data_IF_847929691705
#
_entry.id   IF_847929691705
#
_cell.length_a   1.000
_cell.length_b   1.000
_cell.length_c   1.000
_cell.angle_alpha   90.00
_cell.angle_beta   90.00
_cell.angle_gamma   90.00
#
_symmetry.space_group_name_H-M   'P 1'
#
loop_
_entity.id
_entity.type
_entity.pdbx_description
1 polymer ?
#
# COMPACT_ATOMS: atom_id res chain seq x y z
N UNK A 1 13.15 10.79 39.46
CA UNK A 1 12.18 9.77 39.78
C UNK A 1 11.71 9.69 38.05
N UNK A 2 11.32 8.19 37.64
CA UNK A 2 11.74 7.49 36.19
C UNK A 2 10.11 8.26 35.60
N UNK A 3 9.40 9.01 34.41
CA UNK A 3 8.75 9.21 34.09
C UNK A 3 8.10 7.90 33.27
N UNK A 4 7.68 7.04 33.87
CA UNK A 4 7.37 5.70 32.88
C UNK A 4 5.98 6.81 32.97
N UNK A 5 5.19 6.30 31.88
CA UNK A 5 3.65 6.61 31.39
C UNK A 5 3.87 7.96 30.18
N UNK A 6 4.05 7.64 29.42
CA UNK A 6 3.21 7.96 28.14
C UNK A 6 3.89 7.09 27.32
N UNK A 7 3.61 5.73 27.00
CA UNK A 7 3.35 4.52 26.17
C UNK A 7 2.42 3.71 26.12
N UNK A 8 1.46 4.53 25.91
CA UNK A 8 0.12 3.96 26.04
C UNK A 8 -1.07 4.48 24.64
N UNK A 9 -0.81 4.42 23.29
CA UNK A 9 -1.70 4.69 22.50
C UNK A 9 -0.94 4.28 20.87
N UNK A 10 0.23 3.89 20.93
CA UNK A 10 1.01 3.74 19.76
C UNK A 10 0.35 2.12 19.34
N UNK A 11 0.17 1.34 20.00
CA UNK A 11 0.00 -0.37 19.85
C UNK A 11 -1.62 -0.67 19.04
N UNK A 12 -2.27 0.58 19.01
CA UNK A 12 -3.67 0.29 18.04
C UNK A 12 -3.68 0.27 16.55
N UNK A 13 -2.70 0.27 15.87
CA UNK A 13 -2.57 0.61 14.37
C UNK A 13 -1.89 -1.12 13.81
N UNK A 14 -1.32 -1.66 14.89
CA UNK A 14 -0.30 -2.62 14.57
C UNK A 14 -1.75 -3.78 15.02
N UNK A 15 -2.85 -3.58 15.30
CA UNK A 15 -3.87 -4.63 15.57
C UNK A 15 -5.13 -5.11 14.46
N UNK A 16 -5.11 -4.00 13.34
CA UNK A 16 -6.56 -4.36 12.84
C UNK A 16 -5.79 -5.07 11.41
N UNK A 17 -4.84 -5.46 10.90
CA UNK A 17 -4.34 -6.77 10.04
C UNK A 17 -4.20 -8.07 10.85
N UNK A 18 -4.18 -7.99 12.12
CA UNK A 18 -4.25 -9.06 12.69
C UNK A 18 -5.48 -9.99 12.91
N UNK A 19 -6.41 -9.35 13.01
CA UNK A 19 -8.10 -9.76 13.27
C UNK A 19 -8.57 -10.57 12.38
N UNK A 20 -7.90 -10.64 10.63
CA UNK A 20 -8.44 -11.42 9.94
C UNK A 20 -8.28 -12.79 9.40
N UNK A 21 -7.06 -13.27 11.15
CA UNK A 21 -6.44 -14.52 11.29
C UNK A 21 -7.26 -16.03 11.37
N UNK A 22 -8.41 -15.28 12.43
CA UNK A 22 -8.96 -16.60 13.15
C UNK A 22 -10.41 -16.58 12.77
N UNK A 23 -10.84 -16.87 11.77
CA UNK A 23 -11.39 -18.43 10.69
C UNK A 23 -11.27 -19.54 10.73
N UNK A 24 -11.23 -20.53 11.68
CA UNK A 24 -11.16 -21.90 11.53
C UNK A 24 -12.58 -22.58 10.39
N UNK A 25 -11.95 -23.50 9.35
CA UNK A 25 -13.45 -24.02 8.79
C UNK A 25 -14.33 -24.66 9.17
N UNK A 26 -15.33 -24.16 8.71
CA UNK A 26 -16.60 -25.41 9.07
C UNK A 26 -16.43 -25.81 7.73
N UNK A 27 -15.89 -27.62 7.81
CA UNK A 27 -16.57 -28.22 6.43
C UNK A 27 -17.68 -28.23 6.49
N UNK A 28 -18.26 -27.97 5.18
CA UNK A 28 -19.10 -28.33 4.99
C UNK A 28 -19.25 -29.82 4.08
N UNK A 29 -20.37 -30.85 5.08
CA UNK A 29 -20.34 -32.39 4.37
C UNK A 29 -21.53 -32.18 2.98
N UNK A 30 -20.68 -32.21 2.20
CA UNK A 30 -21.51 -32.73 0.74
C UNK A 30 -21.26 -34.03 -0.20
N UNK A 31 -21.83 -34.58 0.46
CA UNK A 31 -21.91 -36.06 -0.50
C UNK A 31 -22.36 -35.75 -1.72
N UNK A 32 -21.37 -35.90 -2.94
CA UNK A 32 -22.12 -36.54 -4.42
C UNK A 32 -21.35 -37.10 -5.11
N UNK A 33 -21.74 -38.20 -5.81
CA UNK A 33 -21.12 -38.91 -6.62
C UNK A 33 -20.47 -38.28 -7.81
N UNK A 34 -19.33 -38.88 -8.32
CA UNK A 34 -19.30 -38.43 -9.70
C UNK A 34 -20.11 -39.35 -11.22
N UNK A 35 -19.97 -39.48 -12.56
CA UNK A 35 -18.61 -40.18 -12.97
C UNK A 35 -17.41 -39.87 -13.74
N UNK A 36 -16.29 -40.65 -13.99
CA UNK A 36 -16.05 -41.10 -15.23
C UNK A 36 -14.73 -40.53 -15.72
N UNK A 37 -13.71 -40.80 -16.32
CA UNK A 37 -12.60 -40.26 -16.85
C UNK A 37 -13.02 -39.95 -18.18
N UNK A 38 -12.55 -38.39 -18.64
CA UNK A 38 -12.15 -38.02 -19.72
C UNK A 38 -10.34 -38.22 -20.26
N UNK A 39 -10.39 -39.09 -21.06
CA UNK A 39 -9.17 -39.69 -21.61
C UNK A 39 -8.15 -37.83 -22.42
N UNK A 40 -7.16 -38.10 -22.57
CA UNK A 40 -6.91 -36.52 -23.38
C UNK A 40 -6.58 -36.71 -24.78
N UNK A 41 -6.81 -35.03 -25.38
CA UNK A 41 -7.01 -34.73 -26.52
C UNK A 41 -5.95 -34.55 -26.75
N UNK A 42 -4.95 -34.74 -27.82
CA UNK A 42 -3.91 -33.75 -28.82
C UNK A 42 -4.02 -33.49 -29.86
N UNK A 43 -3.55 -32.23 -30.58
CA UNK A 43 -3.69 -31.23 -31.23
C UNK A 43 -3.92 -31.81 -33.02
N UNK A 44 -5.01 -31.01 -33.61
CA UNK A 44 -4.54 -30.98 -34.67
C UNK A 44 -6.27 -30.58 -35.75
N UNK A 45 -6.27 -29.77 -36.51
CA UNK A 45 -6.93 -28.58 -37.00
C UNK A 45 -8.41 -28.29 -37.36
N UNK A 46 -8.22 -26.83 -37.39
CA UNK A 46 -8.77 -25.87 -37.44
C UNK A 46 -9.11 -25.31 -39.14
N UNK A 47 -9.41 -26.03 -40.03
CA UNK A 47 -9.65 -25.39 -41.02
C UNK A 47 -11.04 -24.93 -41.12
N UNK A 48 -10.92 -23.54 -42.09
CA UNK A 48 -12.39 -22.88 -41.97
C UNK A 48 -12.79 -21.64 -41.17
N UNK A 49 -12.16 -20.41 -40.87
CA UNK A 49 -13.19 -19.23 -40.59
C UNK A 49 -13.08 -18.62 -39.30
N UNK A 50 -11.55 -18.91 -38.61
CA UNK A 50 -11.38 -17.34 -37.84
C UNK A 50 -10.66 -16.65 -38.48
N UNK A 51 -11.22 -15.53 -38.61
CA UNK A 51 -10.58 -14.11 -38.57
C UNK A 51 -9.92 -13.59 -37.54
N UNK A 52 -8.12 -12.66 -37.67
CA UNK A 52 -7.91 -12.48 -36.64
C UNK A 52 -7.96 -10.73 -36.84
N UNK A 53 -8.67 -9.84 -36.33
CA UNK A 53 -8.39 -8.55 -35.80
C UNK A 53 -8.54 -8.66 -34.25
N UNK A 54 -7.42 -8.62 -33.73
CA UNK A 54 -6.76 -7.78 -32.56
C UNK A 54 -6.10 -7.15 -32.47
N UNK A 55 -6.13 -5.65 -32.28
CA UNK A 55 -4.88 -4.68 -31.82
C UNK A 55 -4.33 -5.47 -30.59
N UNK A 56 -2.92 -5.36 -30.60
CA UNK A 56 -2.16 -5.38 -29.45
C UNK A 56 -1.65 -4.37 -28.72
N UNK A 57 -1.70 -4.11 -27.88
CA UNK A 57 -1.45 -3.03 -26.73
C UNK A 57 -0.61 -3.83 -24.75
N UNK A 58 0.30 -4.59 -25.12
CA UNK A 58 1.11 -5.18 -24.27
C UNK A 58 1.40 -4.06 -23.19
N UNK A 59 1.44 -4.38 -22.16
CA UNK A 59 2.87 -3.57 -20.98
C UNK A 59 3.12 -5.08 -19.85
N UNK A 60 3.73 -6.06 -20.89
CA UNK A 60 4.31 -7.31 -20.00
C UNK A 60 5.88 -7.25 -19.25
N UNK A 61 5.89 -6.52 -18.17
CA UNK A 61 7.44 -6.46 -17.96
C UNK A 61 8.04 -7.24 -17.13
N UNK A 62 8.86 -8.17 -17.87
CA UNK A 62 9.37 -9.50 -17.13
C UNK A 62 11.13 -8.83 -16.53
N UNK A 63 10.93 -9.72 -15.14
CA UNK A 63 12.09 -9.39 -14.50
C UNK A 63 13.16 -10.18 -15.37
N UNK A 64 14.31 -9.38 -15.29
CA UNK A 64 15.74 -10.23 -16.14
C UNK A 64 16.70 -9.17 -15.79
N UNK A 65 17.68 -10.26 -15.04
CA UNK A 65 18.84 -10.36 -14.41
C UNK A 65 20.20 -9.92 -14.98
N UNK A 66 21.23 -9.50 -14.69
CA UNK A 66 22.28 -9.40 -15.35
C UNK A 66 22.87 -8.36 -16.63
N UNK A 67 23.22 -7.91 -16.76
CA UNK A 67 24.72 -7.49 -16.93
C UNK A 67 25.48 -7.23 -18.30
N UNK A 68 26.06 -5.76 -18.59
CA UNK A 68 26.77 -5.36 -19.13
C UNK A 68 27.22 -3.90 -19.12
N UNK A 69 28.68 -3.56 -19.48
CA UNK A 69 28.66 -1.79 -19.04
C UNK A 69 28.51 -1.40 -20.56
N UNK A 70 28.33 0.49 -20.36
CA UNK A 70 28.62 0.77 -21.39
C UNK A 70 28.16 2.82 -21.10
N UNK A 71 29.57 3.01 -20.91
CA UNK A 71 29.82 5.12 -21.37
C UNK A 71 28.52 5.52 -20.58
N UNK A 72 29.56 6.91 -20.05
CA UNK A 72 29.36 7.99 -20.08
C UNK A 72 29.01 8.73 -21.25
N UNK A 73 27.76 9.36 -21.54
CA UNK A 73 27.24 10.71 -22.33
C UNK A 73 26.34 10.63 -22.20
N UNK A 74 25.19 11.43 -21.42
CA UNK A 74 23.85 12.22 -21.86
C UNK A 74 23.19 12.03 -20.01
N UNK A 75 23.92 13.32 -19.43
CA UNK A 75 23.36 13.68 -17.88
C UNK A 75 23.02 14.93 -18.90
N UNK A 76 21.90 14.93 -19.71
CA UNK A 76 21.30 16.29 -20.17
C UNK A 76 19.79 16.05 -20.05
N UNK A 77 19.13 16.72 -19.22
CA UNK A 77 17.37 16.81 -19.69
C UNK A 77 16.24 15.12 -19.34
N UNK A 78 16.35 14.65 -18.47
CA UNK A 78 15.35 13.66 -17.81
C UNK A 78 14.56 14.67 -16.72
N UNK A 79 13.93 15.66 -17.46
CA UNK A 79 13.25 16.47 -16.92
C UNK A 79 11.59 16.31 -17.36
N UNK A 80 10.52 16.38 -16.82
CA UNK A 80 9.49 15.97 -17.49
C UNK A 80 9.20 14.77 -17.60
N UNK A 81 8.91 13.75 -17.36
CA UNK A 81 7.58 13.23 -17.24
C UNK A 81 7.88 12.17 -16.27
N UNK A 82 7.41 12.15 -15.31
CA UNK A 82 7.09 10.65 -13.67
C UNK A 82 6.43 10.99 -12.62
N UNK A 83 5.06 10.12 -12.72
CA UNK A 83 4.28 9.95 -11.42
C UNK A 83 3.58 11.74 -10.86
N UNK A 84 1.97 11.79 -11.53
CA UNK A 84 1.08 12.25 -11.36
C UNK A 84 0.73 11.38 -9.84
N UNK A 85 1.46 11.82 -8.88
CA UNK A 85 1.03 11.29 -7.63
C UNK A 85 1.25 11.75 -6.27
N UNK A 86 2.74 12.34 -6.30
CA UNK A 86 3.02 13.17 -5.16
C UNK A 86 3.91 14.87 -5.77
N UNK A 87 3.96 14.47 -7.20
CA UNK A 87 4.80 15.51 -7.80
C UNK A 87 4.05 16.76 -7.88
N UNK A 88 2.87 17.00 -7.56
CA UNK A 88 2.10 18.00 -6.96
C UNK A 88 2.21 18.73 -5.85
N UNK A 89 2.44 18.19 -4.90
CA UNK A 89 2.24 18.30 -3.64
C UNK A 89 3.71 19.32 -3.19
N UNK A 90 5.05 18.83 -3.39
CA UNK A 90 6.28 19.27 -2.75
C UNK A 90 6.31 20.68 -3.02
N UNK A 91 6.08 21.42 -4.31
CA UNK A 91 6.20 22.67 -5.09
C UNK A 91 5.63 23.08 -4.31
N UNK A 92 4.67 23.40 -3.27
CA UNK A 92 3.39 24.34 -3.16
C UNK A 92 3.09 24.12 -1.41
N UNK A 93 3.89 23.27 -0.75
CA UNK A 93 4.23 23.15 0.54
C UNK A 93 4.75 24.71 1.36
N UNK A 94 3.83 24.91 2.30
CA UNK A 94 3.90 25.99 3.27
C UNK A 94 5.63 25.51 4.12
N UNK A 95 6.70 26.89 4.18
CA UNK A 95 7.82 26.66 4.69
C UNK A 95 7.83 25.57 6.31
N UNK A 96 8.87 25.26 6.36
CA UNK A 96 8.77 24.74 7.68
C UNK A 96 8.55 25.57 8.88
N UNK A 97 7.77 25.23 9.96
CA UNK A 97 7.60 25.97 10.96
C UNK A 97 9.27 26.28 12.18
N UNK A 98 9.49 27.30 12.69
CA UNK A 98 10.98 27.01 13.21
C UNK A 98 10.93 27.01 14.57
N UNK A 99 10.29 26.04 15.05
CA UNK A 99 10.10 25.73 16.42
C UNK A 99 10.54 24.32 16.67
N UNK A 100 11.09 24.09 17.91
CA UNK A 100 11.64 22.75 18.14
C UNK A 100 10.72 21.69 18.18
N UNK A 101 10.43 20.23 17.62
CA UNK A 101 9.47 19.89 17.27
C UNK A 101 9.33 18.97 18.68
N UNK A 102 8.04 19.02 19.13
CA UNK A 102 7.55 18.35 20.43
C UNK A 102 8.06 16.72 20.15
N UNK A 103 8.23 16.27 21.09
CA UNK A 103 8.29 14.17 21.21
C UNK A 103 6.86 13.60 20.83
N UNK A 104 5.81 14.72 20.99
CA UNK A 104 4.47 14.18 20.56
C UNK A 104 4.63 14.28 19.25
N UNK A 105 5.10 15.31 18.18
CA UNK A 105 5.05 15.79 17.12
C UNK A 105 6.00 14.26 16.57
N UNK A 106 7.36 14.21 16.92
CA UNK A 106 8.04 13.04 16.28
C UNK A 106 7.84 11.83 16.38
N UNK A 107 6.95 11.42 17.69
CA UNK A 107 6.02 10.34 17.65
C UNK A 107 5.14 9.93 16.60
N UNK A 108 4.19 11.47 16.39
CA UNK A 108 2.62 11.22 15.20
C UNK A 108 3.82 11.01 13.79
N UNK A 109 4.80 11.79 13.33
CA UNK A 109 5.54 11.12 12.14
C UNK A 109 5.86 10.27 11.94
N UNK A 110 6.85 9.62 13.49
CA UNK A 110 7.32 8.41 13.13
C UNK A 110 5.80 7.21 13.19
N UNK A 111 4.44 7.30 13.79
CA UNK A 111 3.60 6.38 13.93
C UNK A 111 3.06 6.71 12.09
N UNK A 112 2.59 7.55 11.49
CA UNK A 112 2.19 7.83 9.93
C UNK A 112 3.23 6.69 9.42
N UNK A 113 4.67 7.42 9.12
CA UNK A 113 5.68 6.23 8.30
C UNK A 113 5.61 5.14 8.46
N UNK A 114 5.36 4.88 10.19
CA UNK A 114 4.98 3.17 10.77
C UNK A 114 4.02 2.55 9.97
N UNK A 115 2.65 3.10 9.73
CA UNK A 115 1.64 2.81 9.33
C UNK A 115 1.82 2.60 8.25
N UNK A 116 2.29 3.28 7.29
CA UNK A 116 2.42 3.30 5.28
C UNK A 116 3.64 1.93 5.29
N UNK A 117 4.76 1.95 5.90
CA UNK A 117 5.46 1.17 6.03
C UNK A 117 4.82 -0.40 6.28
N UNK A 118 3.71 -0.60 7.39
CA UNK A 118 3.23 -1.86 7.53
C UNK A 118 1.99 -2.26 6.76
N UNK A 119 1.08 -1.07 5.57
CA UNK A 119 0.43 -1.18 4.79
C UNK A 119 0.88 -1.47 3.54
N UNK A 120 2.31 -1.27 3.08
CA UNK A 120 2.87 -1.42 1.84
C UNK A 120 2.97 -3.05 2.11
N UNK A 121 3.81 -3.62 3.28
CA UNK A 121 4.22 -4.71 3.74
C UNK A 121 3.11 -6.09 3.49
N UNK A 122 1.53 -5.17 4.11
CA UNK A 122 1.04 -6.76 3.89
C UNK A 122 0.24 -6.41 2.52
N UNK A 123 0.38 -5.48 1.79
CA UNK A 123 -0.27 -5.81 0.39
C UNK A 123 0.91 -6.52 -0.79
N UNK A 124 1.83 -6.24 -0.17
CA UNK A 124 2.65 -6.92 -0.55
C UNK A 124 2.67 -8.56 -0.41
N UNK A 125 2.22 -8.81 0.77
CA UNK A 125 1.54 -10.68 1.11
C UNK A 125 0.72 -11.03 0.58
N UNK A 126 -0.34 -9.83 0.20
CA UNK A 126 -1.61 -10.46 -0.15
C UNK A 126 -1.16 -10.36 -2.10
N UNK A 127 -0.68 -9.46 -2.21
CA UNK A 127 -0.12 -9.79 -3.61
C UNK A 127 0.64 -11.13 -4.08
N UNK A 128 1.66 -11.94 -3.26
CA UNK A 128 2.84 -12.87 -2.76
C UNK A 128 1.31 -14.05 -2.73
N UNK A 129 0.14 -14.32 -2.03
CA UNK A 129 -0.93 -15.33 -2.06
C UNK A 129 -1.74 -15.21 -3.24
N UNK A 130 -2.42 -14.24 -3.63
CA UNK A 130 -3.36 -14.13 -4.72
C UNK A 130 -2.96 -13.51 -6.15
N UNK A 131 -1.98 -12.97 -6.47
CA UNK A 131 -1.45 -12.58 -7.26
C UNK A 131 -1.14 -11.03 -7.30
N UNK A 132 -1.53 -10.50 -8.41
CA UNK A 132 -0.84 -9.09 -9.00
C UNK A 132 -2.64 -8.81 -9.26
N UNK A 133 -3.42 -8.59 -8.13
CA UNK A 133 -4.95 -7.81 -8.29
C UNK A 133 -5.29 -6.41 -8.24
N UNK A 134 -5.85 -5.74 -8.92
CA UNK A 134 -6.71 -4.77 -8.15
C UNK A 134 -7.45 -5.09 -7.03
N UNK A 135 -8.01 -3.98 -6.14
CA UNK A 135 -7.05 -2.55 -6.17
C UNK A 135 -5.82 -2.89 -5.11
N UNK A 136 -5.34 -4.24 -4.78
CA UNK A 136 -4.09 -4.38 -4.23
C UNK A 136 -2.49 -3.60 -4.96
N UNK A 137 -2.37 -4.19 -6.02
CA UNK A 137 -1.65 -3.73 -6.95
C UNK A 137 -1.07 -2.13 -7.35
N UNK A 138 -2.34 -1.39 -6.93
CA UNK A 138 -2.71 0.20 -7.33
C UNK A 138 -2.31 0.79 -6.10
N UNK A 139 -3.09 0.57 -5.18
CA UNK A 139 -2.81 0.64 -3.88
C UNK A 139 -1.76 1.08 -2.99
N UNK A 140 -0.85 -0.50 -3.00
CA UNK A 140 0.25 -0.41 -2.43
C UNK A 140 1.58 0.58 -3.35
N UNK A 141 1.34 0.68 -4.55
CA UNK A 141 2.14 2.27 -5.35
C UNK A 141 1.78 2.90 -4.87
N UNK A 142 0.60 3.60 -4.13
CA UNK A 142 0.13 4.74 -3.67
C UNK A 142 0.72 4.59 -2.32
N UNK A 143 0.73 3.54 -1.47
CA UNK A 143 1.61 3.43 -0.27
C UNK A 143 3.21 3.85 -0.18
N UNK A 144 3.53 3.27 -1.54
CA UNK A 144 5.02 3.96 -1.91
C UNK A 144 5.21 5.46 -2.12
N UNK A 145 4.03 5.96 -2.11
CA UNK A 145 4.29 7.46 -2.59
C UNK A 145 3.86 7.97 -0.84
N UNK A 146 3.11 7.47 -0.15
CA UNK A 146 2.71 7.87 1.40
C UNK A 146 4.26 8.26 2.08
N UNK A 147 5.24 6.76 2.01
CA UNK A 147 5.85 6.86 2.57
C UNK A 147 7.02 7.55 2.20
N UNK A 148 6.97 7.87 1.29
CA UNK A 148 7.92 8.92 0.13
C UNK A 148 7.73 10.76 0.42
N UNK A 149 5.90 10.98 0.83
CA UNK A 149 5.67 12.26 1.44
C UNK A 149 6.05 12.17 3.02
N UNK A 150 6.15 10.93 3.51
CA UNK A 150 6.53 11.08 5.17
C UNK A 150 8.33 11.37 5.49
N UNK A 151 9.00 10.45 4.56
CA UNK A 151 10.27 10.25 4.58
C UNK A 151 11.15 12.00 4.15
N UNK A 152 10.15 12.70 2.87
CA UNK A 152 10.67 13.99 2.51
C UNK A 152 10.15 15.07 4.29
N UNK A 153 9.15 14.53 4.53
CA UNK A 153 9.07 15.46 5.96
C UNK A 153 10.16 15.07 6.81
N UNK A 154 10.45 14.04 7.11
CA UNK A 154 11.09 13.69 8.19
C UNK A 154 13.19 14.27 7.48
N UNK A 155 13.31 14.65 6.59
CA UNK A 155 14.27 15.01 5.68
C UNK A 155 14.20 16.57 5.53
N UNK A 156 12.91 17.06 5.69
CA UNK A 156 13.30 18.80 5.72
C UNK A 156 12.46 19.36 7.08
N UNK A 157 12.84 18.46 8.27
CA UNK A 157 12.60 18.35 9.54
C UNK A 157 14.22 18.35 10.27
N UNK A 158 15.45 17.31 9.19
CA UNK A 158 16.39 16.94 9.96
C UNK A 158 16.76 15.89 11.02
N UNK A 159 15.68 15.19 10.76
CA UNK A 159 15.12 14.31 11.56
C UNK A 159 15.43 12.68 10.82
N UNK A 160 15.79 11.60 11.67
CA UNK A 160 16.96 10.58 10.77
C UNK A 160 15.24 9.87 10.68
N UNK A 161 15.46 9.12 9.25
CA UNK A 161 14.01 8.36 8.50
C UNK A 161 14.24 7.11 9.56
N UNK A 162 13.15 6.40 10.49
CA UNK A 162 13.06 5.24 10.98
C UNK A 162 13.14 4.41 9.68
N UNK A 163 13.84 3.20 9.50
CA UNK A 163 14.03 2.02 8.93
C UNK A 163 12.56 1.18 9.12
N UNK A 164 12.13 0.56 8.47
CA UNK A 164 10.65 -0.33 8.25
C UNK A 164 11.42 -1.79 9.29
N UNK A 165 10.95 -2.01 10.33
CA UNK A 165 10.87 -3.34 10.98
C UNK A 165 10.77 -3.98 10.19
N UNK A 166 11.00 -5.80 10.62
CA UNK A 166 10.21 -6.98 10.20
C UNK A 166 8.71 -6.68 10.62
N UNK A 167 7.92 -6.49 9.77
CA UNK A 167 6.98 -7.02 10.30
C UNK A 167 6.25 -8.25 10.36
N UNK A 168 5.01 -8.75 11.21
CA UNK A 168 4.45 -9.83 10.92
C UNK A 168 3.21 -9.62 10.18
N UNK A 169 2.98 -9.91 8.96
CA UNK A 169 2.14 -10.05 7.92
C UNK A 169 1.14 -10.88 7.66
N UNK A 170 0.25 -10.71 7.82
CA UNK A 170 -1.32 -11.95 8.30
C UNK A 170 -1.25 -12.55 7.48
N UNK A 171 -1.99 -13.90 6.96
CA UNK A 171 -2.12 -14.54 6.08
C UNK A 171 -3.72 -14.47 5.14
N UNK A 172 -4.51 -14.25 4.50
CA UNK A 172 -5.91 -14.66 4.63
C UNK A 172 -6.53 -15.75 3.83
N UNK A 173 -7.36 -16.33 4.49
CA UNK A 173 -8.40 -17.25 3.58
C UNK A 173 -8.78 -17.35 2.67
N UNK A 174 -8.72 -16.04 2.28
CA UNK A 174 -9.94 -15.90 0.57
C UNK A 174 -9.17 -14.31 0.24
N UNK A 175 -9.10 -13.64 -1.30
CA UNK A 175 -9.04 -12.88 -1.34
C UNK A 175 -9.97 -11.22 -1.09
N UNK A 176 -11.54 -11.94 -0.75
CA UNK A 176 -12.37 -11.36 -0.48
C UNK A 176 -12.13 -10.90 1.26
N UNK A 177 -11.72 -11.71 2.12
CA UNK A 177 -11.30 -11.75 3.29
C UNK A 177 -10.02 -10.66 3.33
N UNK A 178 -8.84 -10.69 2.47
CA UNK A 178 -7.87 -9.50 2.68
C UNK A 178 -8.46 -8.09 2.10
N UNK A 179 -9.95 -8.48 1.24
CA UNK A 179 -10.24 -7.12 1.29
C UNK A 179 -11.41 -6.07 2.06
N UNK A 180 -11.77 -6.96 2.44
CA UNK A 180 -12.22 -6.85 3.91
C UNK A 180 -11.35 -6.04 5.19
N UNK A 181 -10.25 -6.97 4.87
CA UNK A 181 -9.69 -6.38 6.11
C UNK A 181 -8.49 -5.48 5.58
N UNK A 182 -8.27 -5.10 4.44
CA UNK A 182 -8.16 -3.58 3.91
C UNK A 182 -8.49 -2.35 4.03
N UNK A 183 -10.25 -2.40 3.72
CA UNK A 183 -11.23 -1.53 3.75
C UNK A 183 -10.60 -1.23 5.31
N UNK A 184 -11.31 -2.26 6.23
CA UNK A 184 -11.18 -2.05 7.88
C UNK A 184 -9.55 -1.03 8.14
N UNK A 185 -8.56 -1.60 7.44
CA UNK A 185 -7.17 -0.69 7.86
C UNK A 185 -7.62 0.81 6.75
N UNK A 186 -7.92 0.89 5.78
CA UNK A 186 -8.17 2.19 5.47
C UNK A 186 -8.94 3.26 6.56
N UNK A 187 -10.20 2.72 7.01
CA UNK A 187 -10.70 3.20 8.02
C UNK A 187 -9.73 3.97 9.02
N UNK A 188 -9.56 3.10 9.72
CA UNK A 188 -8.35 3.43 10.99
C UNK A 188 -7.33 4.33 10.43
N UNK A 189 -6.96 3.76 9.44
CA UNK A 189 -5.49 4.98 8.46
C UNK A 189 -6.25 6.21 8.40
N UNK A 190 -7.23 6.68 7.53
CA UNK A 190 -7.45 7.73 7.62
C UNK A 190 -8.03 8.49 9.48
N UNK A 191 -8.68 7.83 10.38
CA UNK A 191 -8.95 8.10 11.56
C UNK A 191 -7.39 8.36 11.99
N UNK A 192 -6.41 7.82 11.93
CA UNK A 192 -5.03 8.40 12.23
C UNK A 192 -4.58 9.24 12.25
N UNK A 193 -5.08 9.54 10.60
CA UNK A 193 -5.14 11.45 10.16
C UNK A 193 -5.39 12.27 10.80
N UNK A 194 -7.07 11.91 11.33
CA UNK A 194 -7.72 12.53 11.66
C UNK A 194 -7.25 12.96 13.08
N UNK A 195 -6.49 12.18 14.19
CA UNK A 195 -5.94 12.40 15.27
C UNK A 195 -4.31 13.22 14.81
N UNK A 196 -4.14 12.55 14.35
CA UNK A 196 -2.39 13.67 14.12
C UNK A 196 -2.77 15.04 13.28
N UNK A 197 -3.71 15.27 12.84
CA UNK A 197 -4.18 16.82 12.29
C UNK A 197 -4.21 17.67 13.63
N UNK A 198 -4.67 16.71 15.04
CA UNK A 198 -4.83 17.73 15.72
C UNK A 198 -3.36 18.10 16.61
N UNK A 199 -2.39 16.72 16.66
CA UNK A 199 -1.39 17.08 16.77
C UNK A 199 -0.35 17.82 15.92
N UNK A 200 -0.19 17.76 15.20
CA UNK A 200 0.32 18.93 13.79
C UNK A 200 -0.15 20.16 13.15
N UNK A 201 -1.03 20.82 14.34
CA UNK A 201 -2.02 22.58 14.16
C UNK A 201 -0.96 22.91 14.01
N UNK A 202 0.37 23.35 14.77
CA UNK A 202 1.15 24.46 14.53
C UNK A 202 2.42 24.09 13.39
N UNK A 203 2.43 23.04 12.47
CA UNK A 203 3.25 22.61 11.55
C UNK A 203 1.84 22.34 9.89
N UNK A 204 1.88 23.45 9.05
CA UNK A 204 1.02 23.50 8.05
C UNK A 204 1.35 22.66 7.03
N UNK A 205 2.66 22.64 6.79
CA UNK A 205 3.23 22.05 5.93
C UNK A 205 3.12 19.95 6.21
N UNK A 206 3.53 19.46 7.42
CA UNK A 206 2.52 18.66 7.80
C UNK A 206 1.48 18.82 8.03
N UNK A 207 0.55 18.98 8.25
CA UNK A 207 -1.18 19.38 8.06
C UNK A 207 -1.14 19.07 6.64
N UNK A 208 -0.74 19.86 5.76
CA UNK A 208 -0.64 19.49 3.93
C UNK A 208 -1.02 18.35 3.87
N UNK A 209 0.65 18.01 3.74
CA UNK A 209 0.32 16.51 3.69
C UNK A 209 -0.17 15.36 4.35
N UNK A 210 -0.34 15.42 5.36
CA UNK A 210 -1.44 14.41 6.44
C UNK A 210 -2.36 14.72 5.70
N UNK A 211 -3.25 15.99 5.06
CA UNK A 211 -4.55 16.24 4.36
C UNK A 211 -4.70 15.56 3.08
N UNK A 212 -3.41 14.93 2.46
CA UNK A 212 -3.34 14.59 1.44
C UNK A 212 -3.62 12.98 1.24
N UNK A 213 -2.95 12.50 2.52
CA UNK A 213 -2.76 11.03 2.48
C UNK A 213 -4.23 10.39 2.98
N UNK A 214 -4.67 11.28 4.61
CA UNK A 214 -5.87 11.19 5.04
C UNK A 214 -7.13 10.69 3.50
N UNK A 215 -6.82 12.03 2.64
CA UNK A 215 -7.69 12.15 1.69
C UNK A 215 -8.01 11.04 0.74
N UNK A 216 -6.78 10.40 0.29
CA UNK A 216 -6.43 9.14 -0.26
C UNK A 216 -7.02 8.07 0.57
N UNK A 217 -6.99 7.58 1.72
CA UNK A 217 -7.53 6.42 2.16
C UNK A 217 -8.66 6.35 2.18
N UNK A 218 -9.30 7.65 2.70
CA UNK A 218 -10.67 7.54 2.87
C UNK A 218 -11.81 7.86 1.56
N UNK A 219 -10.93 8.51 0.66
CA UNK A 219 -12.11 9.05 -0.46
C UNK A 219 -11.55 8.09 -1.70
N UNK A 220 -10.32 7.28 -1.81
CA UNK A 220 -9.75 6.88 -2.83
C UNK A 220 -10.21 5.35 -2.69
N UNK A 221 -8.76 4.98 -1.73
CA UNK A 221 -8.64 3.78 -1.22
C UNK A 221 -9.73 2.90 -0.63
N UNK A 222 -10.53 3.32 0.36
CA UNK A 222 -11.54 2.65 0.95
C UNK A 222 -12.74 2.54 0.33
N UNK A 223 -13.25 3.47 -0.59
CA UNK A 223 -14.33 3.10 -1.35
C UNK A 223 -13.86 1.69 -2.55
N UNK A 224 -12.26 1.51 -2.99
CA UNK A 224 -11.72 0.41 -4.05
C UNK A 224 -11.87 -0.89 -2.94
N UNK A 225 -11.21 -0.78 -1.73
CA UNK A 225 -11.45 -2.43 -1.26
C UNK A 225 -12.60 -2.57 -0.87
N UNK A 226 -13.73 -1.71 -0.55
CA UNK A 226 -15.11 -2.24 -0.55
C UNK A 226 -15.43 -2.41 -1.75
N UNK A 227 -15.29 -2.28 -2.88
CA UNK A 227 -15.75 -2.76 -4.22
C UNK A 227 -15.18 -3.94 -3.77
N UNK A 228 -13.80 -4.44 -3.73
CA UNK A 228 -13.48 -5.30 -4.04
C UNK A 228 -13.81 -6.74 -3.01
N UNK A 229 -14.25 -6.30 -1.72
CA UNK A 229 -15.16 -7.21 -0.73
C UNK A 229 -16.42 -7.40 -1.06
N UNK A 230 -16.98 -6.78 -1.51
CA UNK A 230 -18.48 -7.34 -2.44
C UNK A 230 -18.20 -8.05 -3.72
N UNK A 231 -16.85 -8.08 -4.21
CA UNK A 231 -16.96 -9.38 -5.47
C UNK A 231 -17.56 -10.70 -5.33
#
# INVERSE_FOLDING_TARGET
>A
MTRKHIIISLLVLVTIFAVGALVASAQGNGNGNGPGPVNPVAPGDCTDGCDPQMPNDGTGMMYGRNGARGNNQERGNMRSNRGQGTGGLYPTLPPTTDVELTDDVIAAMTAGLMDEYHAYAVYDSVIAQFGAIAPFVNIQQSEAQHIAAWEYLFDRYGLVVPAAPDFAVPTFASLTDACQAAADAEIANFDLYDQMMVTLADYPDMVQVVTALRNASEFQHLPAFEQCAAR
#
